data_IF_430166885754
#
_entry.id   IF_430166885754
#
_cell.length_a   1.000
_cell.length_b   1.000
_cell.length_c   1.000
_cell.angle_alpha   90.00
_cell.angle_beta   90.00
_cell.angle_gamma   90.00
#
_symmetry.space_group_name_H-M   'P 1'
#
loop_
_entity.id
_entity.type
_entity.pdbx_description
1 polymer ?
#
# COMPACT_ATOMS: atom_id res chain seq x y z
N UNK A 1 -64.63 15.17 44.26
CA UNK A 1 -64.28 15.54 43.21
C UNK A 1 -62.65 15.49 42.57
N UNK A 2 -62.13 14.73 42.95
CA UNK A 2 -60.71 14.46 42.76
C UNK A 2 -60.22 13.34 41.38
N UNK A 3 -59.91 14.13 40.24
CA UNK A 3 -59.52 13.24 38.96
C UNK A 3 -57.77 12.81 39.25
N UNK A 4 -58.17 11.47 38.74
CA UNK A 4 -57.13 10.33 39.16
C UNK A 4 -56.15 10.43 37.59
N UNK A 5 -54.82 10.78 38.17
CA UNK A 5 -53.65 10.53 36.82
C UNK A 5 -53.29 9.67 36.27
N UNK A 6 -53.62 9.25 34.71
CA UNK A 6 -53.35 8.13 34.48
C UNK A 6 -51.64 8.14 34.08
N UNK A 7 -51.09 7.34 34.48
CA UNK A 7 -49.49 7.25 34.70
C UNK A 7 -49.58 6.06 32.83
N UNK A 8 -49.08 7.01 31.80
CA UNK A 8 -48.25 6.07 30.20
C UNK A 8 -47.34 5.01 31.06
N UNK A 9 -47.26 3.98 31.05
CA UNK A 9 -46.20 2.79 31.14
C UNK A 9 -45.64 2.76 29.33
N UNK A 10 -44.58 3.46 29.39
CA UNK A 10 -43.86 3.23 27.89
C UNK A 10 -42.75 2.14 27.86
N UNK A 11 -43.44 1.10 27.21
CA UNK A 11 -42.50 -0.07 26.61
C UNK A 11 -41.65 0.27 26.44
N UNK A 12 -40.60 -0.12 26.67
CA UNK A 12 -39.35 -0.32 25.94
C UNK A 12 -39.17 -1.78 25.15
N UNK A 13 -39.47 -1.88 24.12
CA UNK A 13 -39.09 -3.11 23.39
C UNK A 13 -37.55 -2.62 22.96
N UNK A 14 -36.70 -3.20 23.45
CA UNK A 14 -35.43 -3.68 22.79
C UNK A 14 -34.94 -3.75 20.89
N UNK A 15 -34.51 -2.49 20.75
CA UNK A 15 -34.04 -2.01 19.51
C UNK A 15 -33.11 -3.74 18.85
N UNK A 16 -33.62 -4.38 17.91
CA UNK A 16 -32.67 -5.31 17.33
C UNK A 16 -31.78 -4.83 17.10
N UNK A 17 -29.85 -5.60 17.15
CA UNK A 17 -29.25 -5.10 17.63
C UNK A 17 -28.64 -6.17 15.91
N UNK A 18 -28.80 -5.27 15.08
CA UNK A 18 -28.65 -5.79 13.46
C UNK A 18 -27.19 -5.38 13.56
N UNK A 19 -26.57 -6.68 13.60
CA UNK A 19 -25.26 -6.78 13.38
C UNK A 19 -24.56 -6.00 12.03
N UNK A 20 -24.57 -4.91 11.98
CA UNK A 20 -23.91 -4.65 11.19
C UNK A 20 -22.71 -5.28 10.74
N UNK A 21 -22.53 -6.19 9.78
CA UNK A 21 -21.20 -6.61 9.25
C UNK A 21 -20.37 -5.40 8.18
N UNK A 22 -19.32 -5.34 8.67
CA UNK A 22 -19.00 -4.13 7.45
C UNK A 22 -18.99 -4.62 6.10
N UNK A 23 -18.86 -3.46 5.12
CA UNK A 23 -19.01 -3.71 4.08
C UNK A 23 -17.73 -3.83 3.25
N UNK A 24 -17.38 -5.15 2.41
CA UNK A 24 -15.90 -5.02 1.57
C UNK A 24 -15.54 -3.15 0.80
N UNK A 25 -14.02 -3.13 0.97
CA UNK A 25 -13.87 -1.94 0.28
C UNK A 25 -13.08 -2.37 -0.97
N UNK A 26 -13.27 -1.95 -1.96
CA UNK A 26 -12.85 -2.13 -3.57
C UNK A 26 -11.80 -0.87 -3.49
N UNK A 27 -10.92 -1.21 -4.60
CA UNK A 27 -10.18 -0.14 -5.17
C UNK A 27 -10.30 0.78 -6.50
N UNK A 28 -10.12 1.16 -6.82
CA UNK A 28 -10.16 1.89 -7.69
C UNK A 28 -10.67 1.28 -9.27
N UNK A 29 -10.65 1.68 -10.58
CA UNK A 29 -11.04 1.24 -11.79
C UNK A 29 -9.33 0.54 -11.99
N UNK A 30 -9.11 -0.29 -13.10
CA UNK A 30 -7.67 -0.59 -13.60
C UNK A 30 -7.29 0.24 -14.36
N UNK A 31 -7.52 1.31 -15.06
CA UNK A 31 -6.60 2.58 -15.44
C UNK A 31 -6.42 3.34 -14.59
N UNK A 32 -7.18 3.69 -13.24
CA UNK A 32 -6.86 4.56 -12.52
C UNK A 32 -5.96 4.11 -11.52
N UNK A 33 -6.08 2.52 -11.46
CA UNK A 33 -4.57 2.34 -10.22
C UNK A 33 -3.72 2.10 -10.96
N UNK A 34 -3.65 1.86 -12.73
CA UNK A 34 -2.09 1.94 -13.44
C UNK A 34 -1.57 3.51 -13.03
N UNK A 35 -2.31 4.50 -13.10
CA UNK A 35 -1.60 5.80 -12.68
C UNK A 35 -1.21 5.78 -11.44
N UNK A 36 -1.93 5.43 -10.08
CA UNK A 36 -1.34 5.38 -8.63
C UNK A 36 -0.54 4.53 -8.10
N UNK A 37 -0.29 3.37 -8.92
CA UNK A 37 0.58 2.50 -8.86
C UNK A 37 2.71 2.76 -9.60
N UNK A 38 2.46 3.62 -10.47
CA UNK A 38 3.43 4.18 -11.46
C UNK A 38 2.67 4.26 -12.90
N UNK A 39 3.22 5.74 -12.70
CA UNK A 39 2.83 6.61 -13.77
C UNK A 39 3.97 6.55 -14.73
N UNK A 40 4.15 5.90 -16.06
CA UNK A 40 4.96 5.90 -17.14
C UNK A 40 4.81 6.94 -18.06
N UNK A 41 3.82 7.60 -18.03
CA UNK A 41 3.77 9.34 -18.57
C UNK A 41 3.77 10.15 -17.80
N UNK A 42 4.21 10.18 -16.39
CA UNK A 42 4.83 11.29 -15.98
C UNK A 42 3.74 12.47 -15.55
N UNK A 43 2.09 12.35 -15.66
CA UNK A 43 1.17 12.85 -15.69
C UNK A 43 1.77 13.95 -15.04
N UNK A 44 1.44 13.93 -13.28
CA UNK A 44 1.69 14.40 -12.31
C UNK A 44 3.54 14.16 -11.33
N UNK A 45 3.94 13.14 -11.42
CA UNK A 45 4.81 12.78 -10.34
C UNK A 45 5.50 12.32 -11.36
N UNK A 46 7.11 12.41 -10.95
CA UNK A 46 7.98 11.70 -11.57
C UNK A 46 8.34 10.02 -11.79
N UNK A 47 8.37 8.94 -12.61
CA UNK A 47 8.01 7.75 -12.74
C UNK A 47 9.50 6.90 -11.59
N UNK A 48 9.13 5.43 -10.69
CA UNK A 48 9.90 4.98 -10.83
C UNK A 48 11.07 4.75 -11.19
N UNK A 49 11.01 4.37 -12.50
CA UNK A 49 11.92 4.48 -13.53
C UNK A 49 13.25 5.70 -13.39
N UNK A 50 12.44 7.58 -13.52
CA UNK A 50 13.35 8.31 -13.83
C UNK A 50 13.97 8.85 -11.95
N UNK A 51 13.09 8.50 -10.93
CA UNK A 51 13.50 8.51 -9.53
C UNK A 51 15.05 7.73 -9.24
N UNK A 52 15.10 6.63 -10.11
CA UNK A 52 15.81 6.04 -9.84
C UNK A 52 17.44 5.99 -10.82
N UNK A 53 16.95 6.51 -12.13
CA UNK A 53 18.06 6.33 -13.31
C UNK A 53 19.20 7.94 -12.72
N UNK A 54 20.66 7.52 -13.05
CA UNK A 54 21.42 7.97 -13.26
C UNK A 54 22.16 8.58 -11.70
N UNK A 55 21.42 7.20 -10.79
CA UNK A 55 22.86 7.06 -9.34
C UNK A 55 23.16 6.29 -9.58
N UNK A 56 24.51 6.88 -9.22
CA UNK A 56 25.67 5.72 -9.12
C UNK A 56 25.70 5.23 -7.46
N UNK A 57 26.08 3.70 -7.69
CA UNK A 57 25.98 3.03 -6.07
C UNK A 57 26.67 4.16 -4.76
N UNK A 58 27.33 4.99 -4.48
CA UNK A 58 27.86 5.70 -3.74
C UNK A 58 26.86 6.86 -3.77
N UNK A 59 26.23 7.15 -4.17
CA UNK A 59 25.02 7.79 -3.95
C UNK A 59 23.84 7.70 -3.44
N UNK A 60 23.13 6.56 -3.98
CA UNK A 60 21.91 5.44 -3.70
C UNK A 60 22.10 5.01 -1.73
N UNK A 61 23.62 5.12 -1.65
CA UNK A 61 23.71 4.30 -0.15
C UNK A 61 23.94 5.62 0.75
N UNK A 62 24.32 6.82 0.17
CA UNK A 62 24.51 7.69 1.02
C UNK A 62 23.54 8.74 2.15
N UNK A 63 23.20 8.78 3.03
CA UNK A 63 22.81 9.19 4.12
C UNK A 63 23.08 10.55 4.36
N UNK A 64 21.94 11.45 3.80
CA UNK A 64 22.70 13.06 3.85
C UNK A 64 22.19 13.20 5.44
N UNK A 65 23.15 14.27 5.83
CA UNK A 65 23.22 14.83 7.07
C UNK A 65 21.56 15.01 7.72
N UNK A 66 21.39 14.44 9.20
CA UNK A 66 20.23 14.90 9.55
C UNK A 66 18.90 14.04 9.22
N UNK A 67 19.32 12.80 8.12
CA UNK A 67 18.47 12.13 7.53
C UNK A 67 18.59 10.67 8.47
N UNK A 68 17.59 9.71 8.42
CA UNK A 68 17.31 8.12 9.24
C UNK A 68 18.13 7.28 7.56
N UNK A 69 17.98 7.60 6.68
CA UNK A 69 17.89 7.02 5.61
C UNK A 69 18.47 7.21 4.39
N UNK A 70 19.38 6.57 3.03
CA UNK A 70 19.20 6.71 2.03
C UNK A 70 18.41 6.37 1.26
N UNK A 71 19.18 6.54 -0.48
CA UNK A 71 17.98 6.12 -1.45
C UNK A 71 17.68 4.73 -1.77
N UNK A 72 18.80 3.92 -1.31
CA UNK A 72 18.99 2.95 -0.90
C UNK A 72 18.50 2.00 0.10
N UNK A 73 18.32 2.42 1.27
CA UNK A 73 17.54 2.18 2.45
C UNK A 73 15.86 2.38 2.06
N UNK A 74 15.38 3.43 2.03
CA UNK A 74 14.10 3.55 1.26
C UNK A 74 13.38 2.41 0.15
N UNK A 75 14.32 2.26 -0.68
CA UNK A 75 14.02 1.55 -1.95
C UNK A 75 14.02 0.09 -1.11
N UNK A 76 14.96 -0.48 -0.21
CA UNK A 76 14.86 -1.82 -0.15
C UNK A 76 13.26 -2.05 1.15
N UNK A 77 13.05 -0.72 1.60
CA UNK A 77 11.49 -1.06 2.47
C UNK A 77 11.05 -1.10 1.55
N UNK A 78 10.39 -0.42 0.64
CA UNK A 78 9.55 0.16 -0.70
C UNK A 78 9.32 -1.74 -1.61
N UNK A 79 10.89 -2.19 -1.49
CA UNK A 79 10.42 -3.75 -2.44
C UNK A 79 10.20 -4.62 -1.23
N UNK A 80 10.88 -4.82 -0.08
CA UNK A 80 10.04 -5.39 0.69
C UNK A 80 8.69 -5.24 0.58
N UNK A 81 7.76 -4.45 0.62
CA UNK A 81 6.64 -4.10 0.85
C UNK A 81 5.72 -4.33 -0.84
N UNK A 82 6.46 -4.61 -1.43
CA UNK A 82 5.91 -4.63 -3.18
C UNK A 82 6.35 -6.22 -3.16
N UNK A 83 7.37 -7.03 -2.66
CA UNK A 83 7.71 -8.16 -2.81
C UNK A 83 6.47 -8.81 -1.57
N UNK A 84 6.13 -8.93 -0.48
CA UNK A 84 4.97 -9.15 0.15
C UNK A 84 3.87 -9.23 -0.31
N UNK A 85 3.31 -7.82 -1.37
CA UNK A 85 2.20 -7.85 -1.71
C UNK A 85 2.18 -8.97 -2.56
N UNK A 86 2.80 -8.79 -3.41
CA UNK A 86 2.97 -10.11 -4.47
C UNK A 86 2.76 -11.63 -3.91
N UNK A 87 3.75 -12.14 -2.91
CA UNK A 87 3.50 -12.77 -2.47
C UNK A 87 2.11 -13.45 -1.88
N UNK A 88 1.42 -12.32 -1.10
CA UNK A 88 -0.15 -12.00 -0.56
C UNK A 88 -0.61 -12.42 -1.49
N UNK A 89 -1.02 -11.76 -2.92
CA UNK A 89 -1.51 -11.65 -4.20
C UNK A 89 -1.58 -13.41 -4.65
N UNK A 90 -0.86 -14.15 -4.35
CA UNK A 90 -0.35 -15.00 -5.20
C UNK A 90 -0.53 -16.32 -3.91
N UNK A 91 -1.19 -16.18 -2.55
CA UNK A 91 -1.22 -16.79 -2.25
C UNK A 91 -2.62 -17.68 -1.97
N UNK A 92 -2.29 -19.29 -1.61
CA UNK A 92 -3.69 -19.70 -1.82
C UNK A 92 -4.40 -19.56 -0.15
N UNK A 93 -3.71 -18.96 0.56
CA UNK A 93 -3.92 -19.10 2.51
C UNK A 93 -3.20 -18.03 2.41
N UNK A 94 -4.23 -16.53 2.29
CA UNK A 94 -3.80 -14.91 2.28
C UNK A 94 -3.85 -14.49 3.89
N UNK A 95 -4.61 -15.14 4.84
CA UNK A 95 -4.54 -14.51 6.05
C UNK A 95 -3.75 -15.41 6.66
N UNK A 96 -3.13 -16.19 6.55
CA UNK A 96 -1.96 -16.82 7.12
C UNK A 96 -0.52 -16.54 6.77
N UNK A 97 -0.64 -15.77 5.38
CA UNK A 97 0.96 -15.12 4.99
C UNK A 97 1.11 -13.68 5.81
N UNK A 98 2.66 -13.77 5.99
CA UNK A 98 3.37 -13.14 7.24
C UNK A 98 3.88 -11.67 6.21
N UNK A 99 4.08 -10.48 7.06
CA UNK A 99 5.18 -9.76 6.70
C UNK A 99 6.80 -10.15 6.57
N UNK A 100 7.55 -9.63 5.99
CA UNK A 100 8.90 -9.55 5.86
C UNK A 100 9.38 -9.74 7.59
N UNK A 101 10.26 -10.47 8.38
CA UNK A 101 10.97 -9.75 9.95
C UNK A 101 11.13 -8.84 9.94
N UNK A 102 12.16 -8.20 8.73
CA UNK A 102 13.10 -7.39 8.61
C UNK A 102 12.29 -6.12 7.47
N UNK A 103 11.73 -5.47 7.95
CA UNK A 103 11.30 -3.94 7.20
C UNK A 103 11.92 -2.94 6.34
N UNK A 104 12.82 -3.10 6.97
CA UNK A 104 14.32 -2.38 6.58
C UNK A 104 15.08 -3.30 6.73
N UNK A 105 15.57 -4.14 5.46
CA UNK A 105 16.74 -3.81 5.09
C UNK A 105 18.09 -3.58 5.16
N UNK A 106 19.31 -3.75 5.21
CA UNK A 106 20.60 -2.85 4.80
C UNK A 106 20.92 -3.39 3.54
N UNK A 107 21.39 -1.91 2.51
CA UNK A 107 22.10 -2.86 1.50
C UNK A 107 23.26 -1.66 1.42
N UNK A 108 23.85 -2.58 0.88
CA UNK A 108 25.41 -2.04 0.29
C UNK A 108 25.49 -1.18 -1.30
N UNK A 109 26.09 -0.60 -1.06
CA UNK A 109 26.44 -0.02 -2.64
C UNK A 109 26.49 -0.85 -3.45
N UNK A 110 27.23 -2.14 -3.43
CA UNK A 110 26.81 -3.15 -4.43
C UNK A 110 26.10 -3.85 -5.12
N UNK A 111 24.81 -4.43 -4.02
CA UNK A 111 24.02 -4.86 -4.07
C UNK A 111 22.93 -3.45 -4.74
N UNK A 112 23.21 -2.92 -4.87
CA UNK A 112 22.43 -1.27 -5.32
C UNK A 112 21.37 -1.75 -6.73
N UNK A 113 22.24 -1.89 -8.02
CA UNK A 113 21.75 -2.03 -9.43
C UNK A 113 21.18 -3.57 -9.25
N UNK A 114 20.98 -4.38 -8.63
CA UNK A 114 19.90 -5.28 -8.09
C UNK A 114 18.98 -5.09 -7.20
N UNK A 115 19.30 -4.27 -6.49
CA UNK A 115 17.92 -4.14 -6.28
C UNK A 115 16.75 -3.22 -7.11
N UNK A 116 17.49 -1.97 -7.45
CA UNK A 116 16.67 -1.22 -8.05
C UNK A 116 15.80 -1.54 -9.61
N UNK A 117 16.42 -2.60 -10.58
CA UNK A 117 16.31 -3.78 -10.95
C UNK A 117 15.00 -4.57 -10.78
N UNK A 118 15.37 -5.44 -9.56
CA UNK A 118 13.89 -6.38 -8.65
C UNK A 118 13.05 -5.29 -8.83
N UNK A 119 13.20 -3.79 -7.82
CA UNK A 119 12.52 -3.35 -7.25
C UNK A 119 11.34 -2.89 -8.82
N UNK A 120 11.97 -2.15 -9.72
CA UNK A 120 11.14 -1.97 -11.26
C UNK A 120 10.74 -3.23 -11.52
N UNK A 121 10.97 -5.11 -11.93
CA UNK A 121 10.95 -5.47 -12.32
C UNK A 121 9.01 -6.22 -11.26
N UNK A 122 9.20 -6.20 -10.05
CA UNK A 122 8.20 -6.17 -8.91
C UNK A 122 6.92 -5.42 -9.31
N UNK A 123 7.27 -3.80 -9.47
CA UNK A 123 6.03 -3.06 -9.58
C UNK A 123 5.80 -3.45 -10.83
N UNK A 124 6.41 -3.03 -12.07
CA UNK A 124 5.53 -4.07 -13.25
C UNK A 124 4.34 -4.82 -13.03
N UNK A 125 5.10 -6.10 -12.36
CA UNK A 125 4.08 -7.45 -11.91
C UNK A 125 3.08 -6.69 -11.00
N UNK A 126 3.43 -5.93 -9.87
CA UNK A 126 1.84 -5.28 -9.62
C UNK A 126 1.07 -4.60 -10.86
N UNK A 127 1.77 -3.92 -11.59
CA UNK A 127 1.38 -2.73 -12.91
C UNK A 127 0.18 -3.95 -13.87
N UNK A 128 0.91 -5.48 -13.92
CA UNK A 128 0.04 -6.33 -14.72
C UNK A 128 -1.04 -6.83 -13.71
N UNK A 129 -0.97 -7.31 -12.31
CA UNK A 129 -2.69 -7.33 -11.96
C UNK A 129 -3.06 -6.32 -11.66
N UNK A 130 -2.95 -5.13 -11.29
CA UNK A 130 -3.61 -4.24 -12.05
C UNK A 130 -4.12 -3.29 -12.61
N UNK A 131 -3.91 -4.72 -14.18
CA UNK A 131 -4.91 -3.96 -15.28
C UNK A 131 -5.93 -5.62 -15.51
N UNK A 132 -6.06 -6.52 -14.51
CA UNK A 132 -7.04 -7.44 -14.50
C UNK A 132 -8.55 -6.74 -13.94
N UNK A 133 -9.31 -6.64 -14.17
CA UNK A 133 -10.32 -5.97 -13.45
C UNK A 133 -11.09 -7.01 -12.40
N UNK A 134 -10.62 -8.60 -13.08
CA UNK A 134 -11.60 -9.75 -11.59
C UNK A 134 -10.60 -9.84 -10.79
N UNK A 135 -9.57 -9.78 -11.09
CA UNK A 135 -8.44 -10.50 -10.06
C UNK A 135 -8.28 -8.97 -9.14
N UNK A 136 -8.52 -7.32 -9.28
CA UNK A 136 -8.76 -6.56 -8.64
C UNK A 136 -10.14 -6.36 -7.81
N UNK A 137 -11.22 -7.24 -8.66
CA UNK A 137 -12.21 -7.41 -7.46
C UNK A 137 -12.23 -8.71 -6.47
N UNK A 138 -10.95 -9.62 -6.58
CA UNK A 138 -11.24 -10.35 -6.00
C UNK A 138 -11.08 -10.59 -4.32
N UNK A 139 -11.29 -10.92 -3.32
CA UNK A 139 -11.63 -10.40 -1.33
C UNK A 139 -10.30 -11.15 -1.44
N UNK A 140 -9.51 -10.51 -0.67
CA UNK A 140 -7.74 -11.09 -0.20
C UNK A 140 -8.65 -10.84 1.05
N UNK A 141 -8.66 -10.06 2.10
CA UNK A 141 -9.58 -10.29 3.31
C UNK A 141 -11.17 -10.49 3.33
N UNK A 142 -11.72 -11.45 3.77
CA UNK A 142 -13.16 -11.07 4.32
C UNK A 142 -13.50 -10.14 5.46
N UNK A 143 -14.82 -8.81 4.99
CA UNK A 143 -15.16 -8.71 6.10
C UNK A 143 -15.05 -9.52 7.67
N UNK A 144 -14.88 -8.91 9.04
CA UNK A 144 -15.74 -9.17 9.65
C UNK A 144 -16.66 -8.72 10.35
N UNK A 145 -17.25 -8.75 11.95
CA UNK A 145 -18.48 -7.94 12.65
C UNK A 145 -17.17 -6.80 12.96
N UNK A 146 -16.33 -6.95 12.78
CA UNK A 146 -15.67 -5.47 13.34
C UNK A 146 -14.55 -4.69 12.51
N UNK A 147 -14.40 -5.43 11.26
CA UNK A 147 -13.36 -4.67 10.06
C UNK A 147 -14.05 -5.06 8.67
N UNK A 148 -13.92 -4.10 8.20
CA UNK A 148 -14.33 -3.94 6.74
C UNK A 148 -13.71 -5.65 5.73
N UNK A 149 -14.16 -6.04 5.33
CA UNK A 149 -13.23 -6.98 3.92
C UNK A 149 -12.25 -6.11 3.32
N UNK A 150 -10.70 -6.42 2.64
CA UNK A 150 -10.34 -5.40 1.73
C UNK A 150 -10.33 -6.69 0.25
N UNK A 151 -10.20 -6.32 -1.30
CA UNK A 151 -9.70 -6.64 -2.44
C UNK A 151 -8.43 -6.64 -2.55
N UNK A 152 -7.99 -7.02 -3.48
CA UNK A 152 -6.83 -6.93 -4.69
C UNK A 152 -6.21 -5.36 -4.79
N UNK A 153 -7.58 -4.58 -4.69
CA UNK A 153 -7.56 -3.62 -5.70
C UNK A 153 -7.51 -2.29 -4.96
N UNK A 154 -8.22 -2.72 -3.50
CA UNK A 154 -8.20 -2.03 -2.22
C UNK A 154 -6.41 -2.24 -1.69
N UNK A 155 -6.02 -3.10 -1.52
CA UNK A 155 -4.92 -3.58 -0.87
C UNK A 155 -3.75 -3.00 -2.26
N UNK A 156 -3.81 -2.66 -3.60
CA UNK A 156 -2.92 -2.00 -4.05
C UNK A 156 -2.89 -0.70 -4.44
N UNK A 157 -4.11 -0.15 -3.80
CA UNK A 157 -3.96 1.51 -3.88
C UNK A 157 -3.59 1.89 -2.45
N UNK A 158 -3.74 1.31 -1.51
CA UNK A 158 -3.76 1.77 -0.02
C UNK A 158 -2.56 1.24 0.69
N UNK A 159 -1.36 0.05 0.17
CA UNK A 159 -0.95 -0.55 0.90
C UNK A 159 0.55 -0.21 -0.12
N UNK A 160 0.09 -0.37 -1.68
CA UNK A 160 1.14 -0.16 -2.59
C UNK A 160 1.70 0.96 -3.24
N UNK A 161 0.46 1.82 -3.64
CA UNK A 161 0.24 2.85 -4.38
C UNK A 161 0.63 3.96 -3.37
N UNK A 162 -0.42 4.29 -2.54
CA UNK A 162 -0.48 5.23 -1.55
C UNK A 162 1.09 5.45 -0.79
N UNK A 163 1.54 4.24 -0.29
CA UNK A 163 2.83 3.64 0.71
C UNK A 163 4.16 4.07 -0.30
N UNK A 164 4.18 3.90 -1.34
CA UNK A 164 5.67 4.59 -2.92
C UNK A 164 5.29 5.50 -3.11
N UNK A 165 4.33 6.60 -3.30
CA UNK A 165 3.95 7.56 -3.71
C UNK A 165 4.71 8.10 -2.13
N UNK A 166 4.65 7.79 -0.92
CA UNK A 166 4.92 8.89 0.11
C UNK A 166 6.51 8.59 0.05
N UNK A 167 7.07 7.54 -0.47
CA UNK A 167 8.51 7.05 -0.26
C UNK A 167 9.27 7.52 -1.18
N UNK A 168 8.67 7.91 -2.45
CA UNK A 168 8.98 8.33 -3.71
C UNK A 168 9.35 10.11 -3.59
N UNK A 169 8.64 10.68 -3.04
CA UNK A 169 8.52 12.07 -2.33
C UNK A 169 10.47 11.97 -1.13
N UNK A 170 9.99 10.57 -0.58
CA UNK A 170 11.51 11.01 0.46
C UNK A 170 12.86 10.91 -0.27
N UNK A 171 12.72 9.83 -1.90
CA UNK A 171 13.92 9.90 -2.34
C UNK A 171 14.09 11.43 -3.60
N UNK A 172 13.28 11.76 -4.10
CA UNK A 172 13.19 12.73 -4.56
C UNK A 172 13.75 13.94 -3.91
N UNK A 173 13.24 13.91 -2.50
CA UNK A 173 14.20 15.12 -1.31
C UNK A 173 15.78 14.50 -1.48
N UNK A 174 15.87 13.21 -1.03
CA UNK A 174 17.30 12.98 -1.09
C UNK A 174 18.20 13.07 -1.99
N UNK A 175 17.70 12.99 -3.47
CA UNK A 175 18.34 13.05 -4.50
C UNK A 175 18.14 14.86 -4.78
N UNK A 176 18.02 15.58 -4.49
CA UNK A 176 17.88 16.53 -4.33
C UNK A 176 19.33 17.36 -3.10
N UNK A 177 18.95 17.07 -2.57
CA UNK A 177 19.94 17.06 -1.23
C UNK A 177 21.28 16.24 -1.64
N UNK A 178 21.46 15.54 -2.36
CA UNK A 178 23.10 14.68 -2.87
C UNK A 178 23.18 15.67 -4.21
N UNK A 179 22.91 15.87 -4.77
CA UNK A 179 23.34 16.51 -5.99
C UNK A 179 23.16 15.57 -7.26
N UNK A 180 21.91 14.78 -7.22
CA UNK A 180 22.16 13.73 -8.08
C UNK A 180 20.52 13.73 -9.19
#
# INVERSE_FOLDING_TARGET
MFMSAATLVYSQSPIPEIALCMDTLFGPPPATLQLLLDDPAEHDFPCAERLLSGLTPQQAVTVPPGLSHSIAAILAHMHANVAFNLGLIGSADPLSFQPPENPWPSVSAEEWPHLAQAFLADLARLGQVGQDAQELARTLYPATADEPGWTVGYKLAASVAKHNAYHFGQIALIRQLIGA
#
